data_IF_957412792976
#
_entry.id   IF_957412792976
#
_cell.length_a   1.000
_cell.length_b   1.000
_cell.length_c   1.000
_cell.angle_alpha   90.00
_cell.angle_beta   90.00
_cell.angle_gamma   90.00
#
_symmetry.space_group_name_H-M   'P 1'
#
loop_
_entity.id
_entity.type
_entity.pdbx_description
1 polymer ?
#
# COMPACT_ATOMS: atom_id res chain seq x y z
N UNK A 1 6.03 53.85 18.46
CA UNK A 1 6.39 53.60 18.19
C UNK A 1 6.99 52.76 17.49
N UNK A 2 7.05 52.38 17.01
CA UNK A 2 7.34 51.49 16.38
C UNK A 2 7.51 50.76 16.75
N UNK A 3 7.49 50.25 17.42
CA UNK A 3 7.46 49.13 17.75
C UNK A 3 6.94 48.13 17.47
N UNK A 4 6.30 48.03 17.21
CA UNK A 4 5.31 47.71 16.83
C UNK A 4 5.44 46.57 16.23
N UNK A 5 5.95 47.42 15.12
CA UNK A 5 6.10 46.50 14.55
C UNK A 5 6.51 45.44 14.49
N UNK A 6 7.62 45.36 15.17
CA UNK A 6 8.53 44.63 14.92
C UNK A 6 8.01 43.30 15.36
N UNK A 7 7.23 43.38 16.41
CA UNK A 7 6.84 42.48 16.53
C UNK A 7 6.32 41.56 15.74
N UNK A 8 5.77 42.01 15.00
CA UNK A 8 4.97 41.46 14.29
C UNK A 8 5.65 40.72 13.55
N UNK A 9 6.94 40.48 13.45
CA UNK A 9 7.41 39.99 13.00
C UNK A 9 7.47 38.69 13.41
N UNK A 10 7.54 38.75 14.64
CA UNK A 10 8.00 37.19 14.95
C UNK A 10 7.10 36.53 15.11
N UNK A 11 6.00 36.77 15.14
CA UNK A 11 5.23 35.92 15.43
C UNK A 11 5.37 35.01 14.19
N UNK A 12 5.47 35.13 13.24
CA UNK A 12 5.31 34.15 12.11
C UNK A 12 6.38 33.29 12.22
N UNK A 13 6.96 33.53 12.81
CA UNK A 13 7.74 32.73 12.36
C UNK A 13 7.56 31.25 13.03
N UNK A 14 7.06 31.38 13.70
CA UNK A 14 6.46 30.46 14.49
C UNK A 14 5.67 29.33 13.54
N UNK A 15 5.06 29.29 12.87
CA UNK A 15 3.87 28.74 12.21
C UNK A 15 5.33 28.10 10.85
N UNK A 16 6.40 29.18 10.46
CA UNK A 16 7.19 28.15 9.92
C UNK A 16 7.96 27.57 10.11
N UNK A 17 8.50 27.24 11.29
CA UNK A 17 9.22 25.82 11.54
C UNK A 17 8.35 24.75 11.00
N UNK A 18 7.27 24.68 11.83
CA UNK A 18 6.48 23.20 11.52
C UNK A 18 6.70 23.20 9.73
N UNK A 19 6.28 24.16 9.20
CA UNK A 19 6.29 23.82 7.68
C UNK A 19 7.37 23.25 7.20
N UNK A 20 8.72 23.63 7.87
CA UNK A 20 9.94 23.08 7.46
C UNK A 20 9.67 21.51 7.26
N UNK A 21 9.08 21.01 8.60
CA UNK A 21 9.13 19.32 8.42
C UNK A 21 8.25 18.72 6.85
N UNK A 22 7.27 18.97 6.74
CA UNK A 22 6.37 19.04 5.95
C UNK A 22 7.75 18.90 4.30
N UNK A 23 8.73 19.78 4.28
CA UNK A 23 9.04 19.72 2.68
C UNK A 23 10.29 18.67 3.06
N UNK A 24 10.51 18.04 3.94
CA UNK A 24 11.64 17.00 3.63
C UNK A 24 10.89 16.06 3.02
N UNK A 25 9.69 15.00 2.55
CA UNK A 25 9.70 14.56 1.74
C UNK A 25 9.83 15.21 0.53
N UNK A 26 9.52 13.81 -0.53
CA UNK A 26 9.85 14.48 -1.80
C UNK A 26 8.70 14.32 -2.34
N UNK A 27 8.31 16.07 -3.12
CA UNK A 27 6.73 16.37 -3.38
C UNK A 27 6.67 15.51 -4.52
N UNK A 28 7.02 15.06 -4.88
CA UNK A 28 6.75 14.23 -6.68
C UNK A 28 6.22 12.51 -6.06
N UNK A 29 7.04 12.30 -4.77
CA UNK A 29 6.50 11.31 -4.47
C UNK A 29 5.57 11.31 -2.54
N UNK A 30 4.73 10.49 -2.88
CA UNK A 30 3.93 10.14 -1.56
C UNK A 30 3.54 8.56 -1.38
N UNK A 31 3.42 8.37 -0.08
CA UNK A 31 3.45 7.39 0.29
C UNK A 31 1.31 7.02 0.66
N UNK A 32 1.05 6.07 0.20
CA UNK A 32 -0.39 5.75 0.50
C UNK A 32 -0.52 4.72 1.26
N UNK A 33 -1.22 4.80 2.65
CA UNK A 33 -1.46 3.77 3.42
C UNK A 33 -3.03 3.27 2.57
N UNK A 34 -2.38 1.61 2.77
CA UNK A 34 -3.55 1.24 2.64
C UNK A 34 -3.92 -0.41 3.49
N UNK A 35 -5.45 -0.90 2.82
CA UNK A 35 -5.28 -1.75 4.24
C UNK A 35 -5.88 -2.88 3.18
N UNK A 36 -4.71 -4.48 3.63
CA UNK A 36 -5.14 -5.54 3.02
C UNK A 36 -5.69 -6.34 4.10
N UNK A 37 -6.63 -7.58 3.74
CA UNK A 37 -7.01 -8.65 4.44
C UNK A 37 -6.15 -9.93 4.20
N UNK A 38 -5.93 -10.03 5.53
CA UNK A 38 -5.08 -11.29 5.62
C UNK A 38 -5.68 -12.05 6.68
N UNK A 39 -5.35 -13.02 6.68
CA UNK A 39 -6.10 -14.42 7.09
C UNK A 39 -5.20 -15.73 7.35
N UNK A 40 -4.99 -16.61 7.70
CA UNK A 40 -4.85 -18.07 7.82
C UNK A 40 -4.96 -18.46 6.22
N UNK A 41 -3.64 -19.18 5.88
CA UNK A 41 -3.86 -19.06 4.30
C UNK A 41 -4.66 -20.40 3.98
N UNK A 42 -4.87 -21.52 4.95
CA UNK A 42 -6.47 -21.67 4.31
C UNK A 42 -8.00 -21.39 4.24
N UNK A 43 -7.52 -20.12 4.97
CA UNK A 43 -8.64 -19.39 4.90
C UNK A 43 -8.90 -18.14 3.70
N UNK A 44 -7.43 -17.80 3.04
CA UNK A 44 -7.89 -17.13 1.86
C UNK A 44 -7.98 -18.29 0.42
N UNK A 45 -7.65 -19.27 0.91
CA UNK A 45 -7.74 -20.12 0.03
C UNK A 45 -8.99 -20.59 -0.20
N UNK A 46 -9.59 -20.47 0.65
CA UNK A 46 -11.59 -21.05 0.45
C UNK A 46 -11.87 -19.75 0.15
N UNK A 47 -11.49 -18.42 0.15
CA UNK A 47 -12.12 -17.56 -0.52
C UNK A 47 -11.90 -17.03 -1.74
N UNK A 48 -10.34 -18.00 -1.93
CA UNK A 48 -10.30 -17.63 -3.40
C UNK A 48 -10.76 -18.70 -4.39
N UNK A 49 -11.26 -20.11 -3.52
CA UNK A 49 -12.08 -20.99 -4.31
C UNK A 49 -13.73 -20.64 -4.54
N UNK A 50 -14.04 -19.60 -3.10
CA UNK A 50 -15.17 -19.29 -3.97
C UNK A 50 -15.41 -18.25 -4.86
N UNK A 51 -14.18 -17.54 -5.52
CA UNK A 51 -14.39 -16.94 -6.21
C UNK A 51 -14.31 -17.42 -7.95
N UNK A 52 -14.02 -18.61 -7.60
CA UNK A 52 -13.11 -19.70 -8.62
C UNK A 52 -12.74 -18.63 -9.35
N UNK A 53 -11.29 -18.31 -8.81
CA UNK A 53 -10.17 -18.04 -8.99
C UNK A 53 -9.16 -18.89 -8.87
N UNK A 54 -7.98 -18.98 -10.19
CA UNK A 54 -6.89 -20.24 -10.10
C UNK A 54 -5.87 -19.31 -10.27
N UNK A 55 -4.67 -19.57 -9.77
CA UNK A 55 -3.52 -18.86 -9.73
C UNK A 55 -3.31 -18.96 -11.58
N UNK A 56 -2.66 -17.35 -11.48
CA UNK A 56 -2.35 -17.61 -13.12
C UNK A 56 -0.51 -16.49 -13.37
N UNK A 57 0.03 -16.23 -12.22
CA UNK A 57 1.12 -15.52 -12.66
C UNK A 57 1.89 -15.70 -10.89
N UNK A 58 2.87 -15.60 -10.64
CA UNK A 58 4.06 -15.41 -8.85
C UNK A 58 4.95 -14.73 -9.65
N UNK A 59 5.09 -13.91 -8.07
CA UNK A 59 6.61 -13.42 -8.17
C UNK A 59 6.75 -13.40 -7.06
N UNK A 60 8.17 -12.82 -6.63
CA UNK A 60 8.42 -12.22 -5.34
C UNK A 60 8.35 -10.71 -5.04
N UNK A 61 8.27 -10.24 -4.17
CA UNK A 61 7.90 -9.39 -4.30
C UNK A 61 8.41 -7.93 -2.90
N UNK A 62 8.80 -7.06 -2.66
CA UNK A 62 9.21 -6.61 -1.60
C UNK A 62 7.72 -5.33 -1.04
N UNK A 63 7.98 -5.32 0.00
CA UNK A 63 6.88 -4.01 0.39
C UNK A 63 7.67 -3.24 1.49
N UNK A 64 6.93 -2.07 1.68
CA UNK A 64 7.44 -1.50 3.27
C UNK A 64 6.91 -1.78 4.08
N UNK A 65 7.07 -1.88 5.27
CA UNK A 65 6.36 -1.24 6.72
C UNK A 65 6.31 -0.16 7.31
N UNK A 66 5.47 -0.04 8.05
CA UNK A 66 5.19 1.45 8.76
C UNK A 66 6.35 1.74 9.59
N UNK A 67 7.25 1.21 9.89
CA UNK A 67 8.51 1.44 10.46
C UNK A 67 9.68 1.57 9.44
N UNK A 68 9.52 1.37 8.39
CA UNK A 68 10.44 1.83 7.23
C UNK A 68 11.27 0.51 7.04
N UNK A 69 11.38 -0.49 7.31
CA UNK A 69 11.50 -2.11 7.38
C UNK A 69 11.11 -2.54 5.76
N UNK A 70 11.98 -3.14 5.35
CA UNK A 70 10.72 -3.83 4.17
C UNK A 70 11.02 -5.27 5.04
N UNK A 71 9.95 -5.75 3.88
CA UNK A 71 9.65 -7.27 4.03
C UNK A 71 9.73 -7.61 2.52
N UNK A 72 10.13 -8.92 2.25
CA UNK A 72 9.69 -9.75 1.22
C UNK A 72 9.30 -10.65 1.11
N UNK A 73 8.20 -11.34 0.18
CA UNK A 73 7.77 -12.70 0.18
C UNK A 73 7.16 -12.88 -1.32
N UNK A 74 6.32 -14.06 -1.37
CA UNK A 74 6.01 -14.36 -2.50
C UNK A 74 4.64 -13.89 -2.92
N UNK A 75 4.40 -13.00 -3.88
CA UNK A 75 3.21 -12.90 -4.59
C UNK A 75 2.39 -13.66 -5.81
N UNK A 76 1.23 -14.22 -5.61
CA UNK A 76 0.42 -15.16 -6.10
C UNK A 76 -0.81 -13.74 -6.92
N UNK A 77 -0.83 -13.93 -8.22
CA UNK A 77 -1.78 -13.55 -8.82
C UNK A 77 -2.64 -14.28 -9.38
N UNK A 78 -4.19 -14.72 -9.06
CA UNK A 78 -4.97 -15.41 -8.80
C UNK A 78 -6.13 -14.60 -10.02
N UNK A 79 -6.75 -15.47 -11.00
CA UNK A 79 -8.04 -15.14 -11.70
C UNK A 79 -9.00 -15.90 -12.19
N UNK A 80 -10.14 -15.29 -12.81
CA UNK A 80 -11.35 -15.93 -12.69
C UNK A 80 -10.77 -16.47 -13.94
N UNK A 81 -11.05 -17.60 -14.73
CA UNK A 81 -11.00 -17.54 -16.37
C UNK A 81 -11.93 -17.20 -17.07
N UNK A 82 -12.95 -16.85 -16.69
CA UNK A 82 -13.70 -16.18 -18.01
C UNK A 82 -14.37 -15.09 -17.20
N UNK A 83 -14.85 -14.54 -16.16
CA UNK A 83 -15.35 -13.27 -15.24
C UNK A 83 -14.27 -12.26 -15.46
N UNK A 84 -12.65 -12.85 -15.23
CA UNK A 84 -11.39 -11.95 -15.51
C UNK A 84 -11.40 -10.75 -14.39
N UNK A 85 -12.06 -11.45 -13.02
CA UNK A 85 -11.56 -11.04 -11.94
C UNK A 85 -10.75 -11.66 -11.37
N UNK A 86 -9.49 -10.62 -10.24
CA UNK A 86 -8.70 -10.88 -10.25
C UNK A 86 -8.32 -11.02 -8.77
N UNK A 87 -7.30 -11.30 -7.62
CA UNK A 87 -6.72 -10.88 -6.53
C UNK A 87 -5.73 -11.54 -6.21
N UNK A 88 -4.58 -10.15 -5.77
CA UNK A 88 -3.13 -10.34 -6.20
C UNK A 88 -3.04 -10.83 -4.51
N UNK A 89 -2.71 -11.85 -4.41
CA UNK A 89 -2.08 -12.56 -3.05
C UNK A 89 -0.59 -12.28 -2.25
N UNK A 90 -0.49 -11.74 -1.46
CA UNK A 90 1.19 -11.59 -0.89
C UNK A 90 1.45 -13.04 0.44
N UNK A 91 2.07 -13.31 0.75
CA UNK A 91 2.44 -14.41 1.75
C UNK A 91 3.63 -13.86 2.45
N UNK A 92 3.14 -13.18 3.65
CA UNK A 92 4.30 -12.21 4.24
C UNK A 92 4.71 -14.05 4.96
N UNK A 93 4.14 -14.80 5.62
CA UNK A 93 4.85 -16.07 6.30
C UNK A 93 4.11 -16.91 6.00
N UNK A 94 3.99 -18.40 6.53
CA UNK A 94 4.05 -19.63 5.67
C UNK A 94 2.40 -19.99 6.35
N UNK A 95 2.05 -19.28 7.39
CA UNK A 95 0.58 -19.16 7.82
C UNK A 95 -0.28 -18.05 7.27
N UNK A 96 0.12 -16.94 7.32
CA UNK A 96 -0.41 -16.20 6.79
C UNK A 96 -0.60 -15.74 5.28
N UNK A 97 -1.43 -15.51 4.55
CA UNK A 97 -1.73 -14.52 3.34
C UNK A 97 -2.77 -13.63 3.58
N UNK A 98 -2.13 -12.33 2.65
CA UNK A 98 -3.48 -11.17 2.61
C UNK A 98 -3.55 -11.33 0.99
N UNK A 99 -4.66 -10.84 1.09
CA UNK A 99 -5.03 -10.37 -0.71
C UNK A 99 -5.25 -8.44 -0.66
N UNK A 100 -4.09 -8.29 -1.05
CA UNK A 100 -3.78 -7.25 -1.54
C UNK A 100 -4.27 -6.13 -2.70
N UNK A 101 -4.75 -6.74 -3.62
CA UNK A 101 -5.64 -5.93 -4.23
C UNK A 101 -6.76 -7.10 -5.01
N UNK A 102 -7.80 -6.68 -5.12
CA UNK A 102 -8.88 -7.41 -5.87
C UNK A 102 -8.99 -6.81 -6.58
N UNK A 103 -9.37 -7.16 -7.89
CA UNK A 103 -9.81 -6.30 -8.82
C UNK A 103 -10.75 -7.19 -10.42
N UNK A 104 -10.58 -6.40 -11.41
CA UNK A 104 -11.21 -6.89 -12.59
C UNK A 104 -10.86 -6.47 -13.89
N UNK A 105 -11.27 -7.18 -14.42
CA UNK A 105 -10.41 -6.74 -16.11
C UNK A 105 -9.47 -7.33 -16.23
N UNK A 106 -9.39 -8.24 -15.74
CA UNK A 106 -7.59 -8.50 -15.96
C UNK A 106 -7.69 -9.28 -17.46
N UNK A 107 -6.38 -8.89 -18.00
CA UNK A 107 -6.26 -9.04 -19.25
C UNK A 107 -5.07 -8.63 -19.66
N UNK A 108 -4.41 -8.67 -21.25
CA UNK A 108 -3.53 -8.58 -21.97
C UNK A 108 -3.49 -7.27 -21.59
N UNK A 109 -2.30 -6.68 -21.79
CA UNK A 109 -1.87 -5.29 -21.70
C UNK A 109 -2.30 -4.64 -22.74
N UNK A 110 -2.94 -3.77 -23.49
CA UNK A 110 -3.33 -3.80 -24.90
C UNK A 110 -3.11 -2.36 -25.75
#
# INVERSE_FOLDING_TARGET
MTKAALITGLLFWVATSVTVLAQEKDPEIVQLPIMVDCGHVNKIAEMLKEYQEVPVAKANVMWRLPNGDFMTGPLTIFAHPTDRTISMVIQPTEDFACIAFPGHNFGPYA
#
